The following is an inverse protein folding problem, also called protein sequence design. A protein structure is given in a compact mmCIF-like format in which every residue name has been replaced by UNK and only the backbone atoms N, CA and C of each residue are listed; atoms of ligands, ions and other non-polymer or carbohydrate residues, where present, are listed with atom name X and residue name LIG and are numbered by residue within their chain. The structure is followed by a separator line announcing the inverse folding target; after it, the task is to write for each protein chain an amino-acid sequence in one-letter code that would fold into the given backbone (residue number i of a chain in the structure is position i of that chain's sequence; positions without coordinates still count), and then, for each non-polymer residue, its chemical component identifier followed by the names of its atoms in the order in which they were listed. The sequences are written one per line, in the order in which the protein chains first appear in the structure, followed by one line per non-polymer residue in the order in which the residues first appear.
data_IF_401284512586
#
_entry.id   IF_401284512586
#
_cell.length_a   1.000
_cell.length_b   1.000
_cell.length_c   1.000
_cell.angle_alpha   90.00
_cell.angle_beta   90.00
_cell.angle_gamma   90.00
#
_symmetry.space_group_name_H-M   'P 1'
#
loop_
_entity.id
_entity.type
_entity.pdbx_description
1 polymer ?
#
# COMPACT_ATOMS: atom_id res chain seq x y z
N UNK A 1 -36.16 -25.66 44.97
CA UNK A 1 -36.25 -26.95 43.88
C UNK A 1 -36.06 -26.40 42.78
N UNK A 2 -35.10 -26.56 42.07
CA UNK A 2 -34.21 -26.78 40.88
C UNK A 2 -35.44 -26.67 39.60
N UNK A 3 -35.23 -25.89 38.64
CA UNK A 3 -35.86 -25.81 37.30
C UNK A 3 -35.79 -26.95 36.62
N UNK A 4 -36.88 -27.74 36.41
CA UNK A 4 -36.92 -29.15 35.61
C UNK A 4 -35.96 -28.47 34.20
N UNK A 5 -34.93 -29.09 33.95
CA UNK A 5 -34.25 -28.91 32.12
C UNK A 5 -35.20 -29.81 31.19
N UNK A 6 -35.53 -28.72 30.59
CA UNK A 6 -36.67 -29.19 29.47
C UNK A 6 -35.94 -29.59 28.35
N UNK A 7 -36.24 -31.17 27.40
CA UNK A 7 -35.43 -31.54 26.60
C UNK A 7 -36.00 -30.99 25.81
N UNK A 8 -35.45 -29.77 25.20
CA UNK A 8 -35.58 -29.32 23.24
C UNK A 8 -35.95 -30.99 22.65
N UNK A 9 -36.45 -30.74 21.61
CA UNK A 9 -36.28 -31.94 20.79
C UNK A 9 -35.88 -31.73 19.72
N UNK A 10 -35.33 -32.21 19.15
CA UNK A 10 -34.09 -32.53 18.32
C UNK A 10 -35.02 -31.84 16.68
N UNK A 11 -34.47 -31.07 15.66
CA UNK A 11 -35.02 -30.68 14.95
C UNK A 11 -35.19 -31.66 14.21
N UNK A 12 -36.76 -31.66 12.85
CA UNK A 12 -37.19 -33.02 12.30
C UNK A 12 -36.39 -32.90 11.03
N UNK A 13 -35.88 -33.99 10.33
CA UNK A 13 -35.31 -33.96 8.86
C UNK A 13 -35.77 -33.31 8.04
N UNK A 14 -37.36 -32.90 8.27
CA UNK A 14 -37.79 -31.77 7.30
C UNK A 14 -37.72 -30.39 7.38
N UNK A 15 -36.92 -30.27 8.80
CA UNK A 15 -36.69 -28.55 9.23
C UNK A 15 -35.30 -28.86 8.98
N UNK A 16 -34.36 -29.84 8.81
CA UNK A 16 -33.19 -29.57 8.36
C UNK A 16 -33.45 -29.23 6.73
N UNK A 17 -34.49 -30.10 6.18
CA UNK A 17 -34.30 -29.94 4.73
C UNK A 17 -34.34 -28.33 3.97
N UNK A 18 -35.48 -27.93 5.28
CA UNK A 18 -36.24 -26.92 4.28
C UNK A 18 -34.99 -25.68 5.05
N UNK A 19 -34.62 -25.81 5.94
CA UNK A 19 -33.42 -25.13 6.70
C UNK A 19 -32.14 -24.73 5.26
N UNK A 20 -32.28 -25.99 4.73
CA UNK A 20 -31.33 -25.99 3.53
C UNK A 20 -31.53 -25.31 2.23
N UNK A 21 -33.13 -25.58 1.95
CA UNK A 21 -33.49 -25.42 0.46
C UNK A 21 -33.37 -23.49 0.97
N UNK A 22 -33.74 -22.69 2.00
CA UNK A 22 -33.91 -21.29 1.85
C UNK A 22 -32.28 -21.15 1.93
N UNK A 23 -31.35 -21.86 2.46
CA UNK A 23 -29.97 -21.37 2.44
C UNK A 23 -29.32 -21.57 0.70
N UNK A 24 -30.13 -21.17 -0.04
CA UNK A 24 -29.53 -20.93 -1.44
C UNK A 24 -28.30 -20.56 -1.72
N UNK A 25 -27.24 -20.49 -1.58
CA UNK A 25 -26.33 -19.41 -1.95
C UNK A 25 -25.94 -19.77 -3.23
N UNK A 26 -26.60 -19.11 -3.84
CA UNK A 26 -26.48 -18.36 -5.39
C UNK A 26 -25.10 -19.22 -5.58
N UNK A 27 -24.40 -19.86 -6.84
CA UNK A 27 -23.39 -20.21 -6.85
C UNK A 27 -23.39 -19.11 -8.24
N UNK A 28 -21.71 -18.23 -7.58
CA UNK A 28 -21.12 -17.10 -8.15
C UNK A 28 -20.25 -18.48 -9.25
N UNK A 29 -21.04 -19.00 -10.62
CA UNK A 29 -20.09 -19.60 -11.42
C UNK A 29 -19.99 -17.98 -12.49
N UNK A 30 -18.41 -18.32 -12.16
CA UNK A 30 -17.55 -17.56 -13.03
C UNK A 30 -17.71 -17.76 -14.74
N UNK A 31 -19.21 -17.76 -15.26
CA UNK A 31 -19.49 -17.84 -16.60
C UNK A 31 -19.59 -16.40 -17.29
N UNK A 32 -19.43 -16.02 -18.54
CA UNK A 32 -19.08 -15.10 -19.35
C UNK A 32 -19.79 -13.55 -18.85
N UNK A 33 -18.88 -12.44 -18.87
CA UNK A 33 -19.67 -11.17 -18.30
C UNK A 33 -20.43 -10.88 -19.29
N UNK A 34 -21.82 -11.07 -18.72
CA UNK A 34 -22.79 -11.14 -19.25
C UNK A 34 -23.50 -9.53 -19.25
N UNK A 35 -24.16 -9.03 -20.09
CA UNK A 35 -25.18 -7.72 -20.37
C UNK A 35 -25.06 -6.95 -18.94
N UNK A 36 -25.61 -7.78 -18.02
CA UNK A 36 -25.67 -6.81 -16.47
C UNK A 36 -24.40 -6.40 -16.10
N UNK A 37 -23.31 -7.01 -16.00
CA UNK A 37 -21.67 -6.30 -15.55
C UNK A 37 -21.96 -4.63 -16.34
N UNK A 38 -21.83 -4.91 -17.68
CA UNK A 38 -21.80 -3.56 -18.47
C UNK A 38 -22.59 -2.81 -18.00
N UNK A 39 -24.23 -2.92 -18.20
CA UNK A 39 -24.59 -2.04 -17.53
C UNK A 39 -25.03 -1.44 -16.00
N UNK A 40 -23.92 -2.76 -15.00
CA UNK A 40 -23.83 -1.90 -13.93
C UNK A 40 -22.52 -0.80 -14.34
N UNK A 41 -21.70 -1.01 -14.98
CA UNK A 41 -20.58 0.00 -15.30
C UNK A 41 -20.84 1.48 -15.91
N UNK A 42 -21.85 1.16 -16.73
CA UNK A 42 -22.07 2.28 -17.55
C UNK A 42 -23.41 2.93 -16.46
N UNK A 43 -24.28 2.53 -15.54
CA UNK A 43 -24.90 2.81 -14.63
C UNK A 43 -23.85 3.37 -13.63
N UNK A 44 -22.41 2.73 -12.79
CA UNK A 44 -21.50 3.61 -12.05
C UNK A 44 -20.64 4.85 -12.98
N UNK A 45 -20.67 4.28 -14.00
CA UNK A 45 -20.13 5.57 -14.92
C UNK A 45 -21.04 6.90 -15.13
N UNK A 46 -22.54 6.12 -15.30
CA UNK A 46 -23.29 7.34 -15.11
C UNK A 46 -23.62 8.19 -13.83
N UNK A 47 -23.14 7.58 -12.84
CA UNK A 47 -22.99 8.37 -11.44
C UNK A 47 -21.99 9.13 -11.41
N UNK A 48 -22.25 10.20 -11.78
CA UNK A 48 -20.94 11.45 -12.54
C UNK A 48 -20.61 11.71 -10.88
N UNK A 49 -19.67 12.00 -10.66
CA UNK A 49 -18.47 12.27 -9.60
C UNK A 49 -19.28 13.69 -8.78
N UNK A 50 -19.86 14.43 -9.62
CA UNK A 50 -20.51 15.22 -8.87
C UNK A 50 -21.60 14.67 -8.10
N UNK A 51 -22.15 13.74 -8.30
CA UNK A 51 -23.10 13.25 -7.56
C UNK A 51 -22.75 12.19 -6.16
N UNK A 52 -21.36 11.44 -6.57
CA UNK A 52 -20.79 11.41 -5.68
C UNK A 52 -20.07 12.15 -4.30
N UNK A 53 -19.95 13.50 -4.73
CA UNK A 53 -19.52 14.64 -4.37
C UNK A 53 -20.12 15.31 -3.43
N UNK A 54 -21.48 15.49 -3.80
CA UNK A 54 -22.66 16.20 -3.86
C UNK A 54 -23.48 15.02 -2.78
N UNK A 55 -23.40 14.08 -2.60
CA UNK A 55 -23.78 12.98 -1.66
C UNK A 55 -22.76 12.76 -0.83
N UNK A 56 -21.56 13.47 -0.79
CA UNK A 56 -20.72 13.07 0.64
C UNK A 56 -20.95 14.25 1.20
N UNK A 57 -21.20 15.82 -0.04
CA UNK A 57 -21.23 16.98 0.98
C UNK A 57 -22.86 16.79 1.64
N UNK A 58 -23.35 16.38 1.10
CA UNK A 58 -24.61 15.80 1.85
C UNK A 58 -24.72 15.37 3.06
N UNK A 59 -24.23 14.12 3.19
CA UNK A 59 -24.07 13.27 3.79
C UNK A 59 -22.89 13.67 5.24
N UNK A 60 -22.02 14.51 4.72
CA UNK A 60 -20.52 14.98 5.64
C UNK A 60 -20.43 16.19 5.26
N UNK A 61 -21.54 17.44 6.06
CA UNK A 61 -20.97 19.14 5.04
C UNK A 61 -19.66 19.74 5.43
N UNK A 62 -18.96 20.18 4.83
CA UNK A 62 -18.00 21.12 4.82
C UNK A 62 -17.96 21.64 5.89
N UNK A 63 -16.86 21.29 6.78
CA UNK A 63 -16.62 21.80 8.22
C UNK A 63 -16.60 23.13 8.12
N UNK A 64 -17.21 24.27 9.16
CA UNK A 64 -17.10 25.25 9.43
C UNK A 64 -15.85 25.79 9.68
N UNK A 65 -15.24 26.93 9.86
CA UNK A 65 -14.05 27.47 10.24
C UNK A 65 -14.07 27.30 11.96
N UNK A 66 -15.23 27.87 12.46
CA UNK A 66 -15.18 27.49 14.07
C UNK A 66 -15.42 26.06 14.36
N UNK A 67 -15.78 25.07 13.53
CA UNK A 67 -15.57 23.54 13.84
C UNK A 67 -14.15 22.78 13.31
N UNK A 68 -13.47 24.13 12.45
CA UNK A 68 -12.02 23.77 12.04
C UNK A 68 -11.32 23.86 13.23
N UNK A 69 -11.27 24.85 13.94
CA UNK A 69 -10.50 25.44 14.90
C UNK A 69 -10.15 25.09 16.15
N UNK A 70 -12.01 24.02 16.20
CA UNK A 70 -12.17 23.77 17.84
C UNK A 70 -11.75 22.28 17.53
N UNK A 71 -11.49 21.60 16.34
CA UNK A 71 -10.52 20.42 16.00
C UNK A 71 -8.80 20.63 16.07
N UNK A 72 -8.81 21.32 15.25
CA UNK A 72 -7.01 21.47 15.27
C UNK A 72 -6.47 22.35 16.38
N UNK A 73 -5.60 22.03 16.86
CA UNK A 73 -4.37 22.69 17.96
C UNK A 73 -3.74 24.07 17.52
N UNK A 74 -4.78 25.07 18.68
CA UNK A 74 -4.15 26.50 18.26
C UNK A 74 -3.17 26.58 17.85
N UNK A 75 -1.88 25.84 18.94
CA UNK A 75 -0.51 25.86 18.37
C UNK A 75 -0.22 24.59 18.68
N UNK A 76 0.52 24.15 17.31
CA UNK A 76 1.07 22.47 17.46
C UNK A 76 2.39 22.67 18.58
N UNK A 77 2.80 21.82 19.26
CA UNK A 77 3.93 21.69 20.16
C UNK A 77 4.92 21.85 19.47
N UNK A 78 5.84 22.44 20.35
CA UNK A 78 7.44 22.46 19.81
C UNK A 78 7.95 21.52 19.29
N UNK A 79 7.90 20.62 20.07
CA UNK A 79 8.17 19.12 19.71
C UNK A 79 7.89 18.75 18.68
N UNK A 80 6.68 18.74 17.65
CA UNK A 80 5.98 18.33 16.36
C UNK A 80 7.29 19.09 15.15
N UNK A 81 7.85 19.59 15.94
CA UNK A 81 8.81 20.83 14.75
C UNK A 81 10.49 20.32 15.27
N UNK A 82 10.81 19.06 14.15
CA UNK A 82 12.30 19.10 13.90
C UNK A 82 13.54 20.82 14.46
N UNK A 83 14.18 19.93 14.97
CA UNK A 83 15.13 21.48 15.12
C UNK A 83 15.67 22.25 14.49
N UNK A 84 15.57 21.59 13.02
CA UNK A 84 15.74 21.94 11.62
C UNK A 84 14.32 22.29 10.78
N UNK A 85 13.73 22.52 11.28
CA UNK A 85 12.52 22.79 10.43
C UNK A 85 12.44 24.15 9.94
N UNK A 86 12.52 24.31 8.84
CA UNK A 86 13.06 25.36 8.08
C UNK A 86 11.87 26.23 7.43
N UNK A 87 11.10 27.67 7.34
CA UNK A 87 10.45 28.01 7.12
C UNK A 87 9.75 28.01 5.62
N UNK A 88 10.69 27.73 4.44
CA UNK A 88 10.80 26.56 3.46
C UNK A 88 9.93 25.83 3.84
N UNK A 89 10.08 24.62 4.68
CA UNK A 89 9.23 23.27 4.82
C UNK A 89 8.44 23.58 5.53
N UNK A 90 8.11 24.72 6.17
CA UNK A 90 6.95 24.97 7.07
C UNK A 90 5.52 25.40 5.31
N UNK A 91 6.40 26.09 4.78
CA UNK A 91 5.46 26.55 3.24
C UNK A 91 5.55 25.55 2.56
N UNK A 92 6.34 24.43 2.09
CA UNK A 92 5.92 23.47 1.50
C UNK A 92 5.17 22.03 2.42
N UNK A 93 4.71 22.30 3.78
CA UNK A 93 3.88 21.60 4.68
C UNK A 93 2.46 21.92 4.26
N UNK A 94 2.95 23.41 4.82
CA UNK A 94 1.48 24.31 4.43
C UNK A 94 0.75 24.41 2.74
N UNK A 95 1.47 24.05 1.75
CA UNK A 95 1.22 23.66 0.28
C UNK A 95 0.86 22.39 -0.01
N UNK A 96 1.75 21.58 1.09
CA UNK A 96 1.79 20.30 1.08
C UNK A 96 0.91 19.49 1.65
N UNK A 97 -0.01 20.25 2.67
CA UNK A 97 -0.89 20.15 3.74
C UNK A 97 -2.06 19.63 2.92
N UNK A 98 -1.87 18.35 2.70
CA UNK A 98 -2.57 17.87 1.24
C UNK A 98 -4.33 17.71 1.25
N UNK A 99 -5.05 18.54 0.66
CA UNK A 99 -6.44 18.62 0.56
C UNK A 99 -6.97 17.13 1.21
N UNK A 100 -6.37 15.70 0.76
CA UNK A 100 -6.67 14.71 1.77
C UNK A 100 -6.56 14.58 2.75
N UNK A 101 -5.78 15.89 4.10
CA UNK A 101 -6.17 15.90 5.59
C UNK A 101 -7.56 16.57 5.57
N UNK A 102 -7.98 17.37 4.61
CA UNK A 102 -9.22 17.86 5.03
C UNK A 102 -10.47 16.94 5.06
N UNK A 103 -10.27 15.79 4.25
CA UNK A 103 -10.95 14.68 4.27
C UNK A 103 -10.84 13.51 5.30
N UNK A 104 -10.03 13.28 5.97
CA UNK A 104 -9.94 12.88 7.32
C UNK A 104 -10.39 13.36 8.51
N UNK A 105 -10.22 14.86 8.53
CA UNK A 105 -11.07 15.94 9.67
C UNK A 105 -12.30 15.65 9.22
N UNK A 106 -12.88 15.99 8.39
CA UNK A 106 -14.30 16.39 7.83
C UNK A 106 -15.01 15.00 8.30
N UNK A 107 -14.35 13.32 7.83
CA UNK A 107 -14.89 12.33 8.32
C UNK A 107 -14.45 12.13 9.40
N UNK A 108 -13.71 12.06 10.28
CA UNK A 108 -13.80 11.43 11.62
C UNK A 108 -13.74 12.45 12.90
N UNK A 109 -13.88 13.60 12.07
CA UNK A 109 -13.71 14.88 13.16
C UNK A 109 -12.41 15.29 13.97
N UNK A 110 -11.53 14.39 13.54
CA UNK A 110 -9.83 14.27 14.21
C UNK A 110 -9.14 14.52 13.09
N UNK A 111 -8.06 15.13 13.91
CA UNK A 111 -6.45 15.71 12.80
C UNK A 111 -6.18 14.02 12.54
N UNK A 112 -5.32 14.57 11.05
CA UNK A 112 -4.73 12.93 10.85
C UNK A 112 -3.35 12.44 11.83
N UNK A 113 -3.21 14.19 12.25
CA UNK A 113 -2.10 13.67 13.88
C UNK A 113 -2.72 12.91 14.45
N UNK A 114 -4.12 13.49 15.20
CA UNK A 114 -4.63 12.47 16.25
C UNK A 114 -4.97 10.91 15.49
N UNK A 115 -5.33 10.72 14.35
CA UNK A 115 -5.67 9.18 14.27
C UNK A 115 -4.24 8.91 14.22
N UNK A 116 -3.54 8.93 13.53
CA UNK A 116 -1.93 8.35 14.05
C UNK A 116 -1.19 9.14 14.97
N UNK A 117 -1.63 8.61 16.33
CA UNK A 117 -1.30 8.95 17.41
C UNK A 117 -0.78 8.12 18.28
N UNK A 118 -0.44 8.37 19.58
CA UNK A 118 -0.42 7.31 20.96
C UNK A 118 -1.51 6.68 21.12
N UNK A 119 -2.74 8.00 21.10
CA UNK A 119 -3.92 7.68 21.46
C UNK A 119 -4.85 6.24 20.60
N UNK A 120 -4.25 6.28 19.72
CA UNK A 120 -4.67 5.36 18.83
C UNK A 120 -3.82 4.55 18.55
N UNK A 121 -3.02 3.95 19.36
CA UNK A 121 -1.92 2.97 19.31
C UNK A 121 -0.55 3.00 18.49
N UNK A 122 -0.75 3.92 17.38
CA UNK A 122 -0.45 4.47 15.44
C UNK A 122 1.08 5.32 16.07
N UNK A 123 1.99 5.12 15.38
CA UNK A 123 3.46 6.30 15.25
C UNK A 123 3.31 5.87 13.45
N UNK A 124 4.03 7.26 13.05
CA UNK A 124 4.49 6.97 11.89
C UNK A 124 5.59 6.35 12.05
N UNK A 125 6.05 5.36 10.76
CA UNK A 125 6.98 4.28 10.56
C UNK A 125 8.48 5.43 9.88
N UNK A 126 9.26 6.08 11.09
CA UNK A 126 10.37 6.54 11.09
C UNK A 126 11.77 5.48 10.56
N UNK A 127 11.59 4.58 10.79
CA UNK A 127 12.75 3.43 10.13
C UNK A 127 12.60 2.76 8.99
N UNK A 128 11.60 3.46 8.06
CA UNK A 128 12.15 2.81 6.61
C UNK A 128 13.12 3.74 6.07
N UNK A 129 14.01 2.74 5.21
CA UNK A 129 14.99 2.85 4.70
C UNK A 129 14.88 4.48 3.64
N UNK A 130 13.59 3.29 2.94
CA UNK A 130 13.63 4.75 1.95
C UNK A 130 12.57 5.97 2.55
N UNK A 131 12.52 6.08 3.77
CA UNK A 131 12.06 7.51 4.48
C UNK A 131 13.29 8.96 4.01
N UNK A 132 13.61 8.65 2.79
CA UNK A 132 13.79 10.03 2.36
C UNK A 132 12.70 10.98 2.04
N UNK A 133 12.03 11.49 3.44
CA UNK A 133 11.58 12.84 3.36
C UNK A 133 10.44 13.14 4.98
N UNK A 134 10.27 14.35 4.65
CA UNK A 134 9.40 14.23 6.10
C UNK A 134 7.97 13.92 5.99
N UNK A 135 7.95 13.61 7.81
CA UNK A 135 6.46 13.04 8.04
C UNK A 135 5.28 13.56 7.15
N UNK A 136 4.65 12.78 6.90
CA UNK A 136 3.39 12.42 5.79
C UNK A 136 3.68 12.49 4.23
N UNK A 137 4.61 11.74 3.52
CA UNK A 137 4.64 11.94 2.76
C UNK A 137 3.43 12.34 1.61
N UNK A 138 3.15 12.85 0.25
CA UNK A 138 2.69 12.70 -0.61
C UNK A 138 1.53 11.52 -0.48
N UNK A 139 2.16 10.05 -0.75
CA UNK A 139 2.00 8.81 -1.15
C UNK A 139 1.03 8.50 -0.06
N UNK A 140 1.53 8.76 1.25
CA UNK A 140 0.80 8.04 2.23
C UNK A 140 -0.10 8.75 2.28
N UNK A 141 -0.60 10.05 2.55
CA UNK A 141 -1.48 11.12 3.08
C UNK A 141 -3.13 10.72 1.68
N UNK A 142 -2.08 10.73 0.41
CA UNK A 142 -3.06 10.18 -0.77
C UNK A 142 -3.67 8.74 -0.19
N UNK A 143 -3.19 8.23 0.13
CA UNK A 143 -3.67 7.00 0.64
C UNK A 143 -4.39 6.42 1.96
N UNK A 144 -4.20 7.12 3.00
CA UNK A 144 -4.63 7.10 4.00
C UNK A 144 -5.90 8.19 3.55
N UNK A 145 -6.07 9.05 3.06
CA UNK A 145 -7.83 10.25 2.39
C UNK A 145 -8.48 9.04 1.25
N UNK A 146 -7.43 7.95 0.85
CA UNK A 146 -7.86 6.89 -0.05
C UNK A 146 -8.59 5.92 0.84
N UNK A 147 -8.03 5.58 1.80
CA UNK A 147 -8.70 4.63 2.88
C UNK A 147 -9.55 5.46 3.81
N UNK A 148 -9.95 6.65 4.07
CA UNK A 148 -10.58 7.42 5.22
C UNK A 148 -12.03 7.01 4.65
N UNK A 149 -12.30 7.47 3.30
CA UNK A 149 -13.39 7.84 2.50
C UNK A 149 -13.74 6.50 2.28
N UNK A 150 -13.48 5.20 2.49
CA UNK A 150 -14.42 3.50 2.52
C UNK A 150 -15.68 3.38 3.29
N UNK A 151 -16.74 3.00 2.83
CA UNK A 151 -17.61 3.12 4.00
C UNK A 151 -18.15 1.82 4.42
N UNK A 152 -16.93 0.67 4.50
CA UNK A 152 -16.55 0.22 5.65
C UNK A 152 -16.22 0.90 7.09
N UNK A 153 -15.63 1.86 7.35
CA UNK A 153 -15.32 2.45 8.57
C UNK A 153 -16.91 3.03 9.11
N UNK A 154 -18.16 2.91 8.37
CA UNK A 154 -19.09 4.05 9.10
C UNK A 154 -18.72 5.21 9.83
N UNK A 155 -17.50 5.83 9.25
CA UNK A 155 -17.13 7.21 10.65
C UNK A 155 -16.35 7.16 11.35
N UNK A 156 -16.21 5.87 11.81
CA UNK A 156 -15.90 5.40 13.10
C UNK A 156 -14.18 5.15 13.53
N UNK A 157 -13.78 6.30 13.68
CA UNK A 157 -12.08 6.09 13.76
C UNK A 157 -11.27 5.14 14.06
N UNK A 158 -12.31 4.06 15.35
CA UNK A 158 -11.87 3.16 15.67
C UNK A 158 -11.67 1.93 14.75
N UNK A 159 -12.62 2.00 13.97
CA UNK A 159 -12.26 0.64 12.54
C UNK A 159 -11.44 0.74 11.80
N UNK A 160 -10.98 2.29 11.30
CA UNK A 160 -9.67 2.75 10.74
C UNK A 160 -8.46 2.22 11.01
N UNK A 161 -8.58 2.78 12.83
CA UNK A 161 -7.38 2.52 13.36
C UNK A 161 -7.20 1.42 13.35
N UNK A 162 -7.93 0.44 13.98
CA UNK A 162 -7.84 -1.14 13.59
C UNK A 162 -7.47 -1.76 13.14
N UNK A 163 -8.41 -1.39 11.71
CA UNK A 163 -7.61 -1.92 10.08
C UNK A 163 -5.77 -1.49 10.31
N UNK A 164 -5.35 -0.28 10.44
CA UNK A 164 -4.32 -0.21 10.22
C UNK A 164 -3.36 -1.03 11.38
N UNK A 165 -3.47 -1.38 12.18
CA UNK A 165 -2.92 -1.84 13.38
C UNK A 165 -2.83 -3.37 13.07
N UNK A 166 -4.08 -3.77 12.49
CA UNK A 166 -4.00 -5.04 12.11
C UNK A 166 -3.07 -5.59 10.80
N UNK A 167 -3.07 -4.49 10.02
CA UNK A 167 -2.24 -4.57 8.88
C UNK A 167 -0.55 -4.47 9.35
N UNK A 168 -0.69 -3.44 10.16
CA UNK A 168 1.05 -3.66 10.86
C UNK A 168 1.50 -4.22 11.76
N UNK A 169 0.40 -5.62 12.32
CA UNK A 169 0.59 -6.80 13.48
C UNK A 169 1.36 -7.82 12.21
N UNK A 170 0.10 -8.08 10.93
CA UNK A 170 0.61 -9.05 10.04
C UNK A 170 1.83 -8.39 9.14
N UNK A 171 2.18 -7.41 8.90
CA UNK A 171 3.92 -7.22 8.04
C UNK A 171 4.91 -7.59 9.21
N UNK A 172 4.56 -7.14 10.70
CA UNK A 172 5.59 -7.72 11.72
C UNK A 172 5.90 -8.86 12.35
N UNK A 173 4.56 -9.74 12.18
CA UNK A 173 4.20 -11.10 12.88
C UNK A 173 4.63 -10.88 14.13
N UNK A 174 3.69 -9.65 14.66
CA UNK A 174 3.69 -9.18 16.29
C UNK A 174 3.22 -10.15 16.73
N UNK A 175 3.31 -10.99 17.38
CA UNK A 175 2.45 -11.86 18.25
C UNK A 175 2.64 -11.53 20.14
N UNK A 176 2.65 -10.77 20.40
CA UNK A 176 2.76 -10.23 21.59
C UNK A 176 1.37 -9.20 22.21
N UNK A 177 0.30 -9.47 23.09
CA UNK A 177 -0.56 -9.43 23.36
C UNK A 177 -1.72 -8.12 22.86
N UNK A 178 -2.48 -7.96 21.88
CA UNK A 178 -3.08 -6.95 21.27
C UNK A 178 -3.53 -6.09 22.16
N UNK A 179 -3.20 -5.05 22.31
CA UNK A 179 -3.84 -3.98 23.28
C UNK A 179 -5.18 -3.43 22.52
N UNK A 180 -6.24 -4.77 21.64
CA UNK A 180 -7.13 -4.05 21.83
C UNK A 180 -7.96 -3.05 22.27
N UNK A 181 -8.41 -1.98 21.47
CA UNK A 181 -9.50 -1.25 21.93
C UNK A 181 -10.90 -1.60 21.19
N UNK A 182 -11.83 -2.30 21.53
CA UNK A 182 -13.18 -2.16 20.48
C UNK A 182 -13.84 -1.44 20.23
N UNK A 183 -13.73 -1.62 18.84
CA UNK A 183 -14.85 -0.17 18.29
C UNK A 183 -16.61 0.31 18.87
N UNK A 184 -16.98 -1.35 18.36
CA UNK A 184 -18.44 -1.00 19.43
C UNK A 184 -19.11 -2.46 19.76
N UNK A 185 -20.20 -2.37 20.36
CA UNK A 185 -20.24 -3.66 21.37
C UNK A 185 -20.80 -4.53 20.49
N UNK A 186 -20.94 -4.99 18.94
CA UNK A 186 -21.08 -6.29 18.36
C UNK A 186 -20.35 -7.50 19.02
N UNK A 187 -21.19 -8.49 18.52
CA UNK A 187 -20.98 -10.02 18.96
C UNK A 187 -19.38 -10.28 18.15
N UNK A 188 -19.44 -9.88 17.17
CA UNK A 188 -18.14 -10.23 16.41
C UNK A 188 -17.09 -9.26 17.37
N UNK A 189 -16.73 -8.40 17.71
CA UNK A 189 -15.34 -7.15 18.20
C UNK A 189 -15.52 -7.92 20.00
N UNK A 190 -16.88 -7.99 20.73
CA UNK A 190 -16.77 -9.02 21.98
C UNK A 190 -16.07 -10.82 21.69
N UNK A 191 -16.21 -11.26 20.74
CA UNK A 191 -15.70 -12.29 21.13
C UNK A 191 -14.19 -11.96 20.18
N UNK A 192 -13.65 -11.12 19.21
CA UNK A 192 -12.88 -10.87 18.83
C UNK A 192 -12.03 -10.87 20.08
N UNK A 193 -12.64 -9.55 21.16
CA UNK A 193 -11.37 -9.13 22.14
C UNK A 193 -11.29 -9.96 23.35
N UNK A 194 -12.15 -11.50 23.65
CA UNK A 194 -12.38 -12.49 24.28
C UNK A 194 -11.33 -13.41 23.59
N UNK A 195 -11.44 -13.52 22.41
CA UNK A 195 -9.83 -14.38 21.70
C UNK A 195 -8.75 -14.33 22.16
N UNK A 196 -8.73 -13.12 22.09
CA UNK A 196 -7.10 -11.88 22.05
C UNK A 196 -6.65 -12.77 23.54
N UNK A 197 -7.60 -12.30 24.28
CA UNK A 197 -7.37 -12.50 25.73
C UNK A 197 -7.40 -14.09 26.11
N UNK A 198 -7.46 -14.95 25.62
CA UNK A 198 -7.04 -16.46 25.53
C UNK A 198 -6.42 -16.81 25.12
N UNK A 199 -5.94 -16.76 23.61
CA UNK A 199 -5.13 -16.92 22.68
C UNK A 199 -3.72 -16.17 22.92
N UNK A 200 -3.25 -16.17 23.84
CA UNK A 200 -1.66 -15.30 23.86
C UNK A 200 -0.79 -15.49 23.04
N UNK A 201 0.34 -14.80 22.71
CA UNK A 201 1.40 -15.07 21.84
C UNK A 201 1.32 -16.24 20.41
N UNK A 202 -0.78 -15.92 20.10
CA UNK A 202 -0.53 -16.45 18.78
C UNK A 202 -0.42 -15.70 17.96
N UNK A 203 -0.39 -16.44 16.18
CA UNK A 203 -0.37 -14.86 15.62
C UNK A 203 -1.86 -14.28 15.24
N UNK A 204 -1.49 -13.25 14.59
CA UNK A 204 -2.97 -12.69 14.54
C UNK A 204 -4.09 -13.16 13.95
N UNK A 205 -3.57 -13.68 12.47
CA UNK A 205 -4.62 -14.43 11.64
C UNK A 205 -5.65 -15.67 12.45
N UNK A 206 -4.69 -16.24 12.85
CA UNK A 206 -4.83 -17.76 13.88
C UNK A 206 -6.17 -16.97 14.95
N UNK A 207 -5.69 -16.19 15.69
CA UNK A 207 -6.74 -15.64 16.44
C UNK A 207 -8.06 -15.34 15.42
N UNK A 208 -8.01 -14.66 14.73
CA UNK A 208 -9.14 -14.29 13.71
C UNK A 208 -9.33 -15.37 13.07
N UNK A 209 -9.14 -16.41 13.27
CA UNK A 209 -9.63 -17.66 12.38
C UNK A 209 -10.75 -18.31 13.79
N UNK A 210 -10.17 -18.20 14.64
CA UNK A 210 -10.73 -18.81 15.67
C UNK A 210 -11.75 -17.90 16.04
N UNK A 211 -11.98 -16.71 16.31
CA UNK A 211 -13.45 -15.56 16.18
C UNK A 211 -14.25 -16.07 15.39
N UNK A 212 -13.77 -16.55 13.81
CA UNK A 212 -14.45 -16.48 12.85
C UNK A 212 -15.37 -17.98 13.45
N UNK A 213 -14.45 -19.44 13.17
CA UNK A 213 -15.06 -20.14 13.88
C UNK A 213 -16.28 -20.47 15.28
N UNK A 214 -15.79 -19.56 16.13
CA UNK A 214 -16.99 -19.49 16.98
C UNK A 214 -18.20 -18.82 16.78
N UNK A 215 -18.08 -17.59 16.33
CA UNK A 215 -19.32 -16.79 15.09
C UNK A 215 -19.78 -17.82 14.16
N UNK A 216 -19.10 -18.95 13.80
CA UNK A 216 -20.18 -20.04 13.16
C UNK A 216 -20.44 -20.96 13.77
N UNK A 217 -20.06 -21.25 14.74
CA UNK A 217 -20.51 -22.93 15.67
C UNK A 217 -21.88 -22.04 16.57
N UNK A 218 -21.55 -21.05 17.14
CA UNK A 218 -22.62 -19.87 17.48
C UNK A 218 -23.84 -19.68 16.38
N UNK A 219 -23.98 -19.77 15.11
CA UNK A 219 -24.30 -19.94 13.96
C UNK A 219 -24.65 -18.45 13.56
N UNK A 220 -23.84 -17.21 14.04
CA UNK A 220 -24.00 -15.94 14.18
C UNK A 220 -23.28 -15.20 12.59
N UNK A 221 -23.87 -14.43 12.22
CA UNK A 221 -23.50 -13.99 10.86
C UNK A 221 -22.14 -13.39 10.87
N UNK A 222 -21.14 -13.60 9.91
CA UNK A 222 -20.05 -13.04 9.92
C UNK A 222 -20.05 -11.66 9.39
N UNK A 223 -19.63 -10.45 9.93
CA UNK A 223 -19.68 -9.30 9.60
C UNK A 223 -18.61 -8.76 8.21
N UNK A 224 -19.03 -7.95 7.61
CA UNK A 224 -18.07 -7.70 6.02
C UNK A 224 -16.82 -7.29 7.09
N UNK A 225 -17.05 -6.78 7.89
CA UNK A 225 -15.04 -6.50 8.54
C UNK A 225 -14.74 -7.38 9.14
N UNK A 226 -14.68 -8.55 8.93
CA UNK A 226 -14.17 -9.59 9.48
C UNK A 226 -13.30 -10.72 7.53
N UNK A 227 -14.76 -10.09 6.46
CA UNK A 227 -14.15 -10.71 5.10
C UNK A 227 -13.27 -9.54 4.95
N UNK A 228 -13.42 -8.27 5.33
CA UNK A 228 -11.90 -7.53 4.61
C UNK A 228 -10.96 -7.57 5.70
N UNK A 229 -10.42 -8.16 6.62
CA UNK A 229 -9.63 -8.69 7.75
C UNK A 229 -8.91 -10.31 6.98
N UNK A 230 -9.31 -10.73 6.58
CA UNK A 230 -9.26 -11.68 5.72
C UNK A 230 -8.57 -11.89 4.54
N UNK A 231 -9.23 -10.55 4.24
CA UNK A 231 -8.56 -10.49 2.28
C UNK A 231 -7.17 -9.97 3.05
N UNK A 232 -6.88 -8.96 4.05
CA UNK A 232 -5.89 -8.30 4.36
C UNK A 232 -4.80 -9.61 4.86
N UNK A 233 -5.23 -10.64 5.51
CA UNK A 233 -4.54 -11.47 5.72
C UNK A 233 -3.58 -12.48 4.61
N UNK A 234 -4.47 -12.51 3.45
CA UNK A 234 -4.26 -13.11 1.83
C UNK A 234 -3.00 -12.22 1.19
N UNK A 235 -3.60 -10.43 1.56
CA UNK A 235 -2.31 -10.09 0.48
C UNK A 235 -1.10 -9.45 1.31
N UNK A 236 -1.20 -9.45 2.84
CA UNK A 236 -0.20 -8.68 3.07
C UNK A 236 0.98 -9.52 3.68
N UNK A 237 2.11 -9.20 2.58
CA UNK A 237 2.85 -10.42 2.76
C UNK A 237 4.43 -10.10 4.13
N UNK A 238 4.44 -11.07 4.46
CA UNK A 238 5.21 -10.74 6.23
C UNK A 238 6.18 -10.81 5.40
N UNK A 239 7.05 -9.75 6.27
CA UNK A 239 8.35 -9.15 6.18
C UNK A 239 8.89 -8.76 8.03
N UNK A 240 9.52 -10.23 8.05
CA UNK A 240 9.95 -10.13 9.27
C UNK A 240 11.44 -9.06 10.04
N UNK A 241 12.19 -8.65 9.04
CA UNK A 241 12.80 -7.66 9.11
C UNK A 241 12.58 -6.18 9.73
N UNK A 242 11.45 -5.63 9.57
CA UNK A 242 10.79 -4.63 10.69
C UNK A 242 10.19 -4.74 11.82
N UNK A 243 11.37 -5.32 12.98
CA UNK A 243 11.16 -5.58 14.14
C UNK A 243 10.56 -4.21 15.06
N UNK A 244 9.84 -4.28 15.16
CA UNK A 244 8.95 -3.06 16.17
C UNK A 244 9.91 -2.90 17.04
N UNK A 245 10.87 -2.19 17.05
CA UNK A 245 12.03 -1.92 18.22
C UNK A 245 12.14 -1.56 19.74
N UNK A 246 10.76 -0.42 19.75
CA UNK A 246 10.00 -0.38 21.08
C UNK A 246 9.10 -1.15 21.64
N UNK A 247 8.67 -2.15 21.66
CA UNK A 247 7.85 -2.86 22.22
C UNK A 247 7.86 -2.63 24.06
N UNK A 248 8.14 -1.83 24.15
CA UNK A 248 7.72 -1.32 25.68
C UNK A 248 6.60 -0.44 25.24
N UNK A 249 6.74 0.67 24.54
CA UNK A 249 5.65 1.77 24.17
C UNK A 249 4.09 1.19 23.45
N UNK A 250 4.00 -0.37 23.04
CA UNK A 250 3.12 -0.83 22.46
C UNK A 250 2.36 0.08 21.40
N UNK A 251 2.96 0.52 20.88
CA UNK A 251 2.61 1.62 19.58
C UNK A 251 2.96 0.89 18.29
N UNK A 252 2.46 0.85 17.29
CA UNK A 252 2.44 0.45 15.48
C UNK A 252 3.14 1.76 14.67
N UNK A 253 3.85 1.43 14.24
CA UNK A 253 4.45 2.07 13.19
C UNK A 253 3.70 1.66 11.47
N UNK A 254 3.13 2.71 11.46
CA UNK A 254 2.33 2.41 10.15
C UNK A 254 3.21 3.33 9.17
N UNK A 255 3.09 2.72 7.74
CA UNK A 255 4.18 3.21 6.92
C UNK A 255 2.72 3.15 5.78
N UNK A 256 3.81 3.49 4.43
CA UNK A 256 3.01 3.31 2.60
C UNK A 256 2.70 1.86 2.36
N UNK A 257 2.93 1.07 3.21
CA UNK A 257 3.27 -0.40 2.70
C UNK A 257 1.95 -0.82 3.63
N UNK A 258 1.47 -0.41 4.68
CA UNK A 258 0.57 -1.11 5.70
C UNK A 258 -0.71 0.15 4.69
N UNK A 259 -0.38 0.81 4.56
CA UNK A 259 -2.16 1.58 4.12
C UNK A 259 -1.81 1.72 1.98
N UNK A 260 -0.82 0.76 1.69
CA UNK A 260 -1.04 -0.39 0.75
C UNK A 260 -2.06 -1.34 0.65
N UNK A 261 -1.52 -1.89 1.67
CA UNK A 261 -2.28 -3.25 1.93
C UNK A 261 -3.49 -3.28 2.29
N UNK A 262 -4.12 -2.25 3.37
CA UNK A 262 -5.42 -1.77 3.40
C UNK A 262 -6.57 -1.61 2.47
N UNK A 263 -5.60 -0.85 0.88
CA UNK A 263 -6.25 -0.52 0.06
C UNK A 263 -6.67 -1.70 -0.82
N UNK A 264 -5.76 -2.42 -1.15
CA UNK A 264 -5.57 -3.80 -1.80
C UNK A 264 -6.67 -4.72 -1.31
N UNK A 265 -6.93 -4.50 0.38
CA UNK A 265 -7.58 -5.32 0.74
C UNK A 265 -9.04 -4.80 0.56
N UNK A 266 -9.69 -3.81 0.78
CA UNK A 266 -10.52 -3.19 0.29
C UNK A 266 -10.91 -3.42 -0.80
N UNK A 267 -10.30 -3.08 -1.88
CA UNK A 267 -10.82 -3.55 -3.65
C UNK A 267 -10.96 -4.98 -3.65
N UNK A 268 -10.29 -5.76 -2.83
CA UNK A 268 -10.37 -7.36 -2.92
C UNK A 268 -11.93 -7.50 -1.86
N UNK A 269 -12.50 -7.11 -1.57
CA UNK A 269 -13.53 -7.19 -0.46
C UNK A 269 -14.72 -6.59 -1.28
N UNK A 270 -14.30 -5.47 -2.44
CA UNK A 270 -15.82 -4.97 -2.47
C UNK A 270 -16.32 -5.54 -3.82
N UNK A 271 -15.80 -6.83 -4.12
CA UNK A 271 -16.50 -7.79 -4.83
C UNK A 271 -17.45 -9.18 -4.14
N UNK A 272 -17.89 -8.81 -3.03
CA UNK A 272 -18.46 -9.44 -1.87
C UNK A 272 -19.78 -9.20 -1.90
N UNK A 273 -20.41 -8.81 -2.67
CA UNK A 273 -21.61 -8.18 -3.20
C UNK A 273 -22.28 -6.86 -2.34
N UNK A 274 -21.20 -6.03 -1.85
CA UNK A 274 -21.94 -4.82 -1.89
C UNK A 274 -22.17 -4.34 -3.10
N UNK A 275 -23.31 -4.64 -3.81
CA UNK A 275 -23.64 -3.81 -5.29
C UNK A 275 -23.77 -2.74 -4.80
N UNK A 276 -22.83 -1.11 -5.14
CA UNK A 276 -23.13 -0.12 -5.23
C UNK A 276 -22.27 0.52 -4.26
N UNK A 277 -21.33 0.49 -3.36
CA UNK A 277 -19.84 0.76 -3.37
C UNK A 277 -19.14 0.70 -5.00
N UNK A 278 -18.96 2.24 -4.60
CA UNK A 278 -18.03 2.44 -5.59
C UNK A 278 -16.33 1.55 -5.49
N UNK A 279 -15.46 0.93 -6.72
CA UNK A 279 -15.09 1.10 -5.80
C UNK A 279 -13.16 1.60 -5.40
N UNK A 280 -12.99 2.44 -4.47
CA UNK A 280 -11.63 3.16 -4.05
C UNK A 280 -11.44 4.35 -5.30
N UNK A 281 -10.99 3.56 -6.17
CA UNK A 281 -10.13 4.47 -7.52
C UNK A 281 -11.61 5.90 -7.92
N UNK A 282 -13.01 5.15 -8.09
CA UNK A 282 -13.72 6.62 -7.99
C UNK A 282 -14.08 7.29 -7.24
N UNK A 283 -13.84 7.41 -5.56
CA UNK A 283 -13.95 8.66 -5.29
C UNK A 283 -12.79 8.97 -5.34
N UNK A 284 -11.23 8.47 -4.73
CA UNK A 284 -10.38 9.88 -5.69
C UNK A 284 -10.20 9.96 -7.12
N UNK A 285 -10.35 9.90 -7.64
CA UNK A 285 -10.95 10.14 -9.31
C UNK A 285 -11.90 11.41 -9.36
N UNK A 286 -12.95 11.63 -8.00
CA UNK A 286 -14.27 12.63 -8.24
C UNK A 286 -12.92 13.56 -7.29
N UNK A 287 -13.00 13.61 -6.23
CA UNK A 287 -12.28 14.94 -5.60
C UNK A 287 -11.10 15.80 -5.78
N UNK A 288 -10.26 15.07 -6.65
CA UNK A 288 -8.93 15.28 -6.50
C UNK A 288 -8.20 16.10 -7.96
N UNK A 289 -9.01 17.06 -8.58
CA UNK A 289 -8.70 17.50 -9.42
C UNK A 289 -8.88 18.97 -8.80
N UNK A 290 -7.69 19.46 -9.28
CA UNK A 290 -7.23 20.64 -8.86
C UNK A 290 -8.52 21.72 -9.49
N UNK A 291 -9.27 22.44 -8.81
CA UNK A 291 -10.29 23.45 -9.67
C UNK A 291 -8.59 24.51 -10.04
N UNK A 292 -8.00 24.51 -11.12
CA UNK A 292 -7.06 25.43 -11.46
C UNK A 292 -8.16 26.45 -12.02
N UNK A 293 -8.37 27.18 -10.60
CA UNK A 293 -8.99 28.42 -10.69
C UNK A 293 -8.17 28.97 -12.15
N UNK A 294 -8.95 29.34 -13.00
CA UNK A 294 -8.58 30.00 -14.54
C UNK A 294 -7.76 31.40 -14.40
N UNK A 295 -6.62 31.59 -13.69
CA UNK A 295 -6.16 32.44 -14.01
C UNK A 295 -6.19 33.63 -15.25
N UNK A 296 -6.92 34.72 -14.81
CA UNK A 296 -6.96 35.68 -15.99
C UNK A 296 -5.94 35.28 -17.29
N UNK A 297 -6.49 35.02 -18.10
CA UNK A 297 -5.34 34.57 -19.33
C UNK A 297 -4.61 36.07 -19.50
N UNK A 298 -3.23 36.10 -18.56
CA UNK A 298 -2.54 36.70 -19.57
C UNK A 298 -2.32 36.72 -20.62
N UNK A 299 -2.35 37.50 -21.56
CA UNK A 299 -2.33 37.32 -23.22
C UNK A 299 -1.17 36.82 -23.31
N UNK A 300 -0.53 35.66 -23.43
CA UNK A 300 0.32 35.17 -24.10
C UNK A 300 0.56 35.71 -25.51
N UNK A 301 2.25 36.54 -25.43
CA UNK A 301 2.84 36.75 -27.04
C UNK A 301 2.52 35.79 -28.01
N UNK A 302 1.91 35.77 -29.13
CA UNK A 302 2.36 34.93 -30.25
C UNK A 302 3.82 34.13 -30.12
N UNK A 303 4.70 35.20 -30.26
CA UNK A 303 6.04 34.04 -29.67
C UNK A 303 6.25 33.35 -29.00
N UNK A 304 5.94 33.43 -27.30
CA UNK A 304 5.77 32.09 -26.50
C UNK A 304 4.81 31.08 -26.87
N UNK A 305 3.76 31.13 -27.73
CA UNK A 305 3.15 30.04 -28.05
C UNK A 305 3.72 29.36 -28.84
N UNK A 306 4.60 29.98 -30.07
CA UNK A 306 5.30 28.91 -30.80
C UNK A 306 6.51 28.87 -30.36
N UNK A 307 7.19 28.78 -29.46
CA UNK A 307 8.45 28.93 -28.63
C UNK A 307 7.90 27.44 -27.62
N UNK A 308 7.09 27.16 -27.10
CA UNK A 308 6.16 26.44 -26.18
C UNK A 308 5.73 24.88 -26.79
N UNK A 309 5.16 25.21 -28.20
CA UNK A 309 4.70 24.45 -29.02
C UNK A 309 5.81 23.73 -29.79
N UNK A 310 7.02 24.45 -29.95
CA UNK A 310 8.25 24.05 -30.52
C UNK A 310 9.32 22.81 -29.29
N UNK A 311 9.15 22.98 -28.13
CA UNK A 311 9.38 22.72 -26.69
C UNK A 311 8.86 21.21 -26.28
N UNK A 312 7.31 21.66 -26.69
CA UNK A 312 6.35 20.41 -26.37
C UNK A 312 6.44 19.01 -27.68
N UNK A 313 6.55 19.70 -28.91
CA UNK A 313 6.93 18.60 -30.35
C UNK A 313 8.16 18.44 -29.48
N UNK A 314 9.43 18.49 -29.25
CA UNK A 314 10.72 18.36 -28.85
C UNK A 314 10.64 17.17 -27.35
N UNK A 315 9.53 17.54 -27.08
CA UNK A 315 9.28 16.69 -25.38
C UNK A 315 8.61 14.93 -26.14
N UNK A 316 7.86 15.63 -26.96
CA UNK A 316 6.99 14.36 -27.75
C UNK A 316 7.81 13.52 -28.25
N UNK A 317 8.54 14.22 -28.91
CA UNK A 317 9.48 13.20 -29.56
C UNK A 317 10.50 12.06 -28.71
N UNK A 318 10.79 12.80 -27.72
CA UNK A 318 11.49 12.26 -26.93
C UNK A 318 10.70 11.21 -25.87
N UNK A 319 9.42 11.74 -25.75
CA UNK A 319 9.01 10.30 -25.44
C UNK A 319 8.79 9.19 -25.99
N UNK A 320 8.33 9.32 -26.92
CA UNK A 320 8.31 8.01 -28.44
C UNK A 320 9.16 7.47 -28.30
N UNK A 321 10.43 8.21 -28.42
CA UNK A 321 12.09 7.61 -28.33
C UNK A 321 11.92 6.63 -26.94
N UNK A 322 11.83 7.68 -25.76
CA UNK A 322 11.53 6.46 -24.89
C UNK A 322 10.81 4.62 -24.62
N UNK A 323 9.57 5.68 -25.11
CA UNK A 323 8.78 4.10 -24.94
C UNK A 323 9.37 3.60 -25.99
N UNK A 324 9.65 3.37 -27.11
CA UNK A 324 10.54 2.53 -28.51
C UNK A 324 11.79 1.81 -27.75
N UNK A 325 12.40 2.30 -26.77
CA UNK A 325 13.69 1.67 -26.36
C UNK A 325 13.19 0.84 -25.17
N UNK A 326 11.96 1.16 -24.24
CA UNK A 326 11.25 0.26 -23.56
C UNK A 326 10.78 -0.74 -23.50
N UNK A 327 10.18 -1.05 -25.44
CA UNK A 327 9.84 -1.86 -26.21
C UNK A 327 10.77 -2.66 -26.36
N UNK A 328 12.06 -1.89 -26.81
CA UNK A 328 13.43 -2.96 -27.34
C UNK A 328 13.58 -4.20 -26.33
N UNK A 329 13.75 -2.84 -24.91
CA UNK A 329 13.91 -3.87 -23.66
C UNK A 329 13.65 -5.08 -23.37
N UNK A 330 12.12 -4.96 -23.63
CA UNK A 330 10.73 -5.93 -23.04
C UNK A 330 10.99 -7.01 -23.72
N UNK A 331 11.46 -6.92 -25.43
CA UNK A 331 11.71 -7.95 -26.18
C UNK A 331 13.23 -8.59 -26.31
N UNK A 332 14.05 -8.15 -25.52
CA UNK A 332 15.51 -8.89 -25.39
C UNK A 332 15.33 -9.58 -24.36
N UNK A 333 14.56 -8.83 -22.76
CA UNK A 333 14.08 -9.64 -21.58
C UNK A 333 13.14 -11.28 -22.05
N UNK A 334 12.27 -11.30 -23.01
CA UNK A 334 11.57 -12.09 -23.00
C UNK A 334 12.18 -13.43 -24.14
N UNK A 335 13.36 -12.71 -24.80
CA UNK A 335 14.31 -13.58 -25.86
C UNK A 335 15.43 -14.05 -24.21
N UNK A 336 15.90 -13.75 -23.41
CA UNK A 336 16.85 -13.62 -22.54
C UNK A 336 15.78 -15.07 -21.58
N UNK A 337 14.68 -14.65 -21.01
CA UNK A 337 13.62 -15.45 -20.07
C UNK A 337 13.48 -16.52 -21.44
N UNK A 338 13.37 -16.77 -22.41
CA UNK A 338 13.20 -17.95 -23.23
C UNK A 338 14.02 -18.89 -23.34
N UNK A 339 15.91 -17.88 -23.42
CA UNK A 339 17.23 -18.69 -23.37
C UNK A 339 17.26 -19.53 -22.08
N UNK A 340 16.61 -18.56 -20.88
CA UNK A 340 16.67 -19.54 -19.28
C UNK A 340 16.11 -21.03 -19.52
N UNK A 341 14.73 -20.41 -19.98
CA UNK A 341 13.81 -21.70 -19.97
C UNK A 341 14.38 -22.84 -20.65
N UNK A 342 14.97 -22.62 -21.92
CA UNK A 342 15.91 -23.72 -22.81
C UNK A 342 16.99 -23.92 -22.06
N UNK A 343 17.64 -23.17 -21.66
CA UNK A 343 18.83 -24.34 -20.50
C UNK A 343 18.11 -24.77 -19.12
N UNK A 344 17.35 -24.31 -18.21
CA UNK A 344 16.71 -25.21 -17.60
C UNK A 344 16.05 -26.58 -17.91
N UNK A 345 15.45 -26.76 -18.72
CA UNK A 345 14.92 -27.86 -19.71
C UNK A 345 16.38 -28.98 -20.09
N UNK A 346 17.40 -28.48 -20.43
CA UNK A 346 18.73 -29.20 -21.19
C UNK A 346 18.95 -30.11 -19.71
N UNK A 347 19.21 -28.69 -18.51
CA UNK A 347 19.85 -29.16 -17.15
C UNK A 347 18.91 -30.53 -16.85
N UNK A 348 17.86 -30.30 -16.76
CA UNK A 348 16.91 -31.03 -16.22
C UNK A 348 16.45 -32.92 -17.14
N UNK A 349 16.97 -32.44 -17.99
CA UNK A 349 17.17 -33.64 -19.07
C UNK A 349 18.28 -34.36 -18.59
N UNK A 350 19.21 -33.64 -18.98
CA UNK A 350 20.71 -33.86 -18.62
C UNK A 350 20.92 -35.32 -16.78
N UNK A 351 20.35 -34.25 -15.90
CA UNK A 351 20.08 -34.60 -14.61
C UNK A 351 19.26 -36.06 -15.02
N UNK A 352 18.18 -36.53 -15.19
CA UNK A 352 17.72 -37.41 -15.55
C UNK A 352 17.87 -38.71 -16.18
N UNK A 353 19.12 -37.92 -17.12
CA UNK A 353 20.03 -39.33 -17.40
C UNK A 353 21.04 -39.79 -16.96
N UNK A 354 21.58 -38.85 -15.80
CA UNK A 354 22.53 -39.27 -14.76
C UNK A 354 21.93 -39.54 -13.92
N UNK A 355 21.01 -39.41 -13.46
CA UNK A 355 20.13 -40.66 -12.89
C UNK A 355 19.59 -42.23 -13.50
N UNK A 356 19.35 -42.00 -14.71
CA UNK A 356 19.47 -43.35 -15.02
C UNK A 356 21.05 -44.13 -15.24
N UNK A 357 22.00 -43.37 -15.36
CA UNK A 357 23.16 -44.34 -15.23
C UNK A 357 23.77 -44.48 -14.20
N UNK A 358 23.05 -43.66 -12.99
CA UNK A 358 23.42 -44.22 -11.73
C UNK A 358 23.11 -45.48 -11.18
N UNK A 359 21.28 -45.51 -11.89
CA UNK A 359 20.24 -46.26 -11.69
C UNK A 359 20.78 -48.22 -11.96
N UNK A 360 21.49 -47.84 -13.59
CA UNK A 360 22.18 -49.08 -14.08
C UNK A 360 23.38 -49.65 -13.53
N UNK A 361 24.46 -48.37 -13.15
CA UNK A 361 25.27 -48.77 -12.32
C UNK A 361 25.05 -48.95 -11.04
N UNK A 362 23.99 -48.90 -10.72
CA UNK A 362 23.72 -50.01 -9.36
C UNK A 362 22.88 -51.40 -9.00
N UNK A 363 22.49 -51.33 -10.51
CA UNK A 363 21.80 -52.91 -11.08
C UNK A 363 23.43 -53.41 -11.24
N UNK A 364 24.24 -52.91 -11.80
CA UNK A 364 25.46 -54.13 -12.42
C UNK A 364 26.45 -54.61 -11.29
N UNK A 365 26.32 -53.23 -10.29
CA UNK A 365 27.24 -54.05 -8.75
C UNK A 365 26.50 -54.94 -8.09
N UNK A 366 25.06 -54.95 -8.55
CA UNK A 366 23.85 -56.13 -7.64
C UNK A 366 24.03 -57.13 -8.35
N UNK A 367 24.65 -57.32 -9.93
CA UNK A 367 24.20 -58.69 -10.45
C UNK A 367 26.07 -59.45 -10.81
N UNK A 368 27.22 -58.26 -10.17
CA UNK A 368 28.23 -58.14 -10.10
C UNK A 368 28.65 -58.66 -9.01
N UNK A 369 28.06 -59.07 -7.65
CA UNK A 369 28.49 -59.80 -6.51
C UNK A 369 29.13 -61.24 -6.90
N UNK A 370 29.98 -61.46 -7.46
CA UNK A 370 30.71 -63.05 -7.11
C UNK A 370 30.35 -63.60 -5.96
N UNK A 371 30.06 -64.90 -5.60
CA UNK A 371 30.26 -65.70 -4.53
C UNK A 371 32.19 -65.81 -4.36
N UNK A 372 32.46 -64.47 -3.55
CA UNK A 372 33.85 -65.10 -3.38
C UNK A 372 34.10 -65.10 -2.10
N UNK A 373 34.04 -66.18 -1.92
CA UNK A 373 34.83 -66.43 -0.67
C UNK A 373 36.04 -65.83 0.14
N UNK A 374 35.73 -65.25 1.22
CA UNK A 374 36.69 -64.97 2.27
C UNK A 374 38.39 -64.39 2.03
N UNK A 375 38.74 -63.70 1.42
CA UNK A 375 39.84 -63.37 1.83
C UNK A 375 39.88 -61.46 2.03
N UNK A 376 40.19 -61.57 3.01
CA UNK A 376 40.56 -59.87 3.46
C UNK A 376 42.03 -60.03 2.95
N UNK A 377 42.32 -58.38 2.64
CA UNK A 377 43.44 -57.65 2.03
C UNK A 377 42.99 -56.18 1.59
N UNK A 378 43.54 -55.58 1.88
CA UNK A 378 43.72 -53.96 2.06
C UNK A 378 43.83 -53.17 1.04
N UNK A 379 43.56 -51.95 1.07
CA UNK A 379 43.91 -51.16 -0.04
C UNK A 379 42.78 -50.61 -0.92
N UNK A 380 43.13 -49.43 -2.08
CA UNK A 380 42.52 -48.21 -1.12
C UNK A 380 41.66 -47.20 -1.29
N UNK A 381 41.91 -45.99 -0.48
CA UNK A 381 40.92 -44.81 -0.76
C UNK A 381 40.63 -44.32 -2.03
N UNK A 382 39.28 -44.51 -2.78
CA UNK A 382 39.11 -43.50 -3.97
C UNK A 382 38.90 -42.04 -3.80
N UNK A 383 39.83 -40.94 -4.58
CA UNK A 383 39.80 -39.92 -4.54
C UNK A 383 38.74 -39.02 -4.85
N UNK A 384 37.86 -38.12 -4.02
CA UNK A 384 36.60 -37.02 -3.91
C UNK A 384 36.11 -36.56 -5.59
N UNK A 385 34.91 -36.67 -6.03
CA UNK A 385 34.67 -36.49 -7.22
C UNK A 385 34.52 -34.68 -6.89
N UNK A 386 34.97 -34.01 -6.08
CA UNK A 386 33.96 -32.50 -5.08
C UNK A 386 34.90 -31.86 -6.11
N UNK A 387 35.84 -31.59 -6.71
CA UNK A 387 36.63 -30.93 -7.89
C UNK A 387 35.41 -29.65 -9.14
N UNK A 388 34.84 -30.78 -9.95
CA UNK A 388 34.06 -30.28 -10.48
C UNK A 388 32.77 -29.26 -10.50
N UNK A 389 32.28 -29.97 -8.86
CA UNK A 389 31.12 -28.67 -8.60
C UNK A 389 31.38 -27.30 -7.84
N UNK A 390 32.67 -26.87 -7.61
CA UNK A 390 32.99 -25.65 -7.12
C UNK A 390 33.60 -24.95 -8.53
N UNK A 391 33.86 -25.38 -9.38
CA UNK A 391 34.38 -24.74 -10.52
C UNK A 391 32.99 -24.13 -11.04
N UNK A 392 31.95 -24.94 -11.26
CA UNK A 392 31.04 -24.26 -12.10
C UNK A 392 29.90 -23.56 -11.00
N UNK A 393 30.06 -23.64 -9.44
CA UNK A 393 29.62 -22.28 -8.60
C UNK A 393 30.65 -20.99 -8.40
N UNK A 394 31.63 -21.14 -8.85
CA UNK A 394 32.30 -19.76 -9.30
C UNK A 394 31.98 -19.14 -9.94
N UNK A 395 31.71 -20.17 -11.38
CA UNK A 395 31.34 -19.95 -12.57
C UNK A 395 29.43 -18.68 -12.71
N UNK A 396 29.10 -19.48 -11.33
CA UNK A 396 27.96 -18.66 -11.70
C UNK A 396 27.80 -17.22 -10.56
N UNK A 397 28.62 -17.29 -9.67
CA UNK A 397 28.95 -16.12 -8.66
C UNK A 397 29.22 -15.24 -9.21
N UNK A 398 30.18 -15.04 -9.99
CA UNK A 398 30.97 -14.08 -11.37
C UNK A 398 29.44 -13.76 -12.16
N UNK A 399 29.32 -14.77 -13.31
CA UNK A 399 27.97 -13.85 -14.18
C UNK A 399 26.80 -13.00 -12.95
N UNK A 400 26.67 -13.41 -11.08
CA UNK A 400 25.82 -12.74 -10.82
C UNK A 400 26.25 -11.41 -10.94
N UNK A 401 27.60 -11.28 -10.03
CA UNK A 401 28.04 -10.14 -9.72
C UNK A 401 28.46 -9.14 -10.88
N UNK A 402 28.72 -9.87 -12.08
CA UNK A 402 29.23 -8.60 -13.16
C UNK A 402 27.32 -8.41 -13.44
N UNK A 403 26.66 -8.75 -13.52
CA UNK A 403 25.20 -8.28 -13.44
C UNK A 403 24.36 -7.00 -12.69
N UNK A 404 25.06 -7.41 -11.76
CA UNK A 404 25.12 -6.39 -10.14
C UNK A 404 26.16 -4.88 -10.46
N UNK A 405 27.17 -4.97 -10.71
CA UNK A 405 27.89 -4.14 -11.02
C UNK A 405 27.44 -3.53 -12.26
N UNK A 406 27.13 -4.15 -13.33
CA UNK A 406 26.23 -3.31 -14.86
C UNK A 406 24.94 -2.69 -14.46
N UNK A 407 24.30 -2.99 -13.77
CA UNK A 407 22.99 -2.43 -13.14
C UNK A 407 23.24 -1.09 -12.27
N UNK A 408 24.50 -1.39 -11.29
CA UNK A 408 24.85 -0.33 -10.40
C UNK A 408 25.25 0.96 -11.35
N UNK A 409 26.21 0.48 -12.41
CA UNK A 409 26.73 1.73 -13.17
C UNK A 409 25.66 2.63 -13.83
N UNK A 410 24.78 1.43 -14.17
CA UNK A 410 23.56 2.20 -14.91
C UNK A 410 22.51 2.76 -14.14
N UNK A 411 22.79 2.66 -12.97
CA UNK A 411 21.79 3.74 -12.09
C UNK A 411 22.74 4.86 -12.02
N UNK A 412 23.97 4.88 -11.75
CA UNK A 412 24.65 5.78 -12.00
C UNK A 412 24.93 6.86 -12.63
N UNK A 413 24.55 6.64 -14.07
CA UNK A 413 24.49 7.01 -14.74
C UNK A 413 23.04 7.85 -15.24
N UNK A 414 22.38 7.25 -14.90
CA UNK A 414 20.99 7.99 -14.53
C UNK A 414 20.42 8.98 -13.35
N UNK A 415 21.20 8.59 -12.67
CA UNK A 415 21.32 9.82 -11.44
C UNK A 415 22.24 11.23 -11.70
N UNK A 416 23.47 10.99 -12.46
CA UNK A 416 24.19 11.88 -12.98
C UNK A 416 23.54 12.69 -14.21
N UNK A 417 22.85 12.35 -15.36
CA UNK A 417 22.48 12.48 -16.27
C UNK A 417 20.79 13.32 -15.47
N UNK A 418 20.31 13.15 -14.83
CA UNK A 418 19.19 13.92 -13.94
C UNK A 418 19.81 15.13 -13.04
N UNK A 419 20.86 14.97 -12.52
CA UNK A 419 22.16 15.98 -11.90
C UNK A 419 21.90 16.94 -13.32
N UNK A 420 22.47 16.63 -14.22
CA UNK A 420 23.01 17.61 -15.37
C UNK A 420 21.90 18.49 -16.17
N UNK A 421 20.60 17.78 -15.99
CA UNK A 421 19.45 18.47 -15.91
C UNK A 421 19.00 19.26 -15.22
N UNK A 422 19.24 19.20 -14.01
CA UNK A 422 18.60 19.98 -13.10
C UNK A 422 19.48 21.28 -13.16
N UNK A 423 20.79 21.40 -13.34
CA UNK A 423 21.54 22.68 -13.42
C UNK A 423 21.41 23.13 -14.70
N UNK A 424 20.93 22.71 -15.76
CA UNK A 424 20.86 23.55 -17.09
C UNK A 424 19.61 24.06 -16.49
N UNK A 425 18.58 23.88 -16.00
CA UNK A 425 17.32 24.89 -15.56
C UNK A 425 17.62 25.57 -14.64
N UNK A 426 18.47 25.77 -13.67
CA UNK A 426 18.52 26.22 -12.82
C UNK A 426 19.15 28.14 -12.55
N UNK A 427 19.73 27.58 -14.27
CA UNK A 427 20.40 28.94 -14.62
C UNK A 427 19.58 30.08 -15.19
N UNK A 428 18.95 29.79 -15.74
CA UNK A 428 17.48 30.88 -16.56
C UNK A 428 16.76 31.90 -15.01
N UNK A 429 16.84 31.01 -14.21
CA UNK A 429 15.93 31.59 -12.93
C UNK A 429 16.63 32.70 -12.25
N UNK A 430 17.89 32.41 -12.24
CA UNK A 430 18.37 33.48 -11.21
C UNK A 430 18.89 34.74 -11.92
N UNK A 431 18.41 35.12 -13.81
CA UNK A 431 19.10 36.36 -14.23
C UNK A 431 17.64 37.06 -14.06
N UNK A 432 15.94 36.19 -13.78
CA UNK A 432 15.20 37.23 -14.19
C UNK A 432 15.04 38.00 -12.49
N UNK A 433 15.06 36.87 -11.30
CA UNK A 433 14.75 37.76 -9.89
C UNK A 433 15.87 39.10 -9.92
N UNK A 434 17.36 39.62 -10.63
CA UNK A 434 17.83 40.92 -10.13
C UNK A 434 17.39 42.07 -11.17
N UNK A 435 16.18 41.68 -11.90
CA UNK A 435 16.19 42.66 -13.21
C UNK A 435 14.40 43.22 -12.32
N UNK A 436 13.96 42.67 -11.17
CA UNK A 436 12.58 43.44 -10.73
C UNK A 436 12.67 44.21 -9.22
N UNK A 437 13.64 44.23 -8.75
CA UNK A 437 14.42 44.47 -7.29
C UNK A 437 14.61 46.17 -8.01
N UNK A 438 14.83 46.85 -8.91
CA UNK A 438 15.62 48.15 -8.72
C UNK A 438 13.77 49.03 -8.94
N UNK A 439 12.73 48.89 -9.20
CA UNK A 439 11.83 50.19 -9.91
C UNK A 439 10.34 50.36 -8.73
N UNK A 440 10.56 50.07 -7.32
CA UNK A 440 9.58 50.50 -6.43
C UNK A 440 9.88 51.39 -5.38
N UNK A 441 10.65 52.45 -5.59
CA UNK A 441 9.95 53.48 -4.27
C UNK A 441 10.16 54.65 -4.61
N UNK A 442 9.30 55.18 -5.16
CA UNK A 442 9.28 56.71 -5.53
C UNK A 442 7.47 57.01 -4.80
N UNK A 443 7.42 57.13 -3.41
CA UNK A 443 6.75 58.11 -3.16
C UNK A 443 6.52 59.04 -2.83
N UNK A 444 6.03 59.45 -3.67
CA UNK A 444 5.46 61.32 -3.22
C UNK A 444 4.93 62.03 -2.72
N UNK A 445 5.43 62.65 -1.74
CA UNK A 445 5.20 63.79 -1.01
C UNK A 445 3.68 64.41 -1.09
N UNK A 446 2.89 64.71 -0.56
CA UNK A 446 1.66 65.75 -0.82
C UNK A 446 1.17 65.90 0.41
N UNK A 447 1.28 66.83 1.15
CA UNK A 447 0.81 67.81 1.65
C UNK A 447 -0.40 67.90 2.22
N UNK A 448 -0.68 68.02 3.42
CA UNK A 448 -1.93 68.25 4.21
C UNK A 448 -1.79 69.66 5.10
N UNK A 449 -2.67 70.46 5.12
CA UNK A 449 -2.60 71.78 5.58
C UNK A 449 -3.10 71.71 7.00
N UNK A 450 -2.32 72.52 7.82
CA UNK A 450 -2.39 72.88 9.04
C UNK A 450 -3.66 73.88 9.11
N UNK A 451 -4.94 73.34 10.13
CA UNK A 451 -5.30 74.31 10.75
C UNK A 451 -5.11 74.95 11.70
N UNK A 452 -4.64 76.18 12.20
CA UNK A 452 -4.43 77.06 13.15
C UNK A 452 -5.73 77.26 14.06
N UNK A 453 -5.31 76.67 15.36
CA UNK A 453 -6.54 77.18 16.26
C UNK A 453 -6.05 78.50 16.88
N UNK A 454 -6.41 79.48 16.72
CA UNK A 454 -6.38 80.67 18.04
C UNK A 454 -7.88 81.27 18.34
N UNK A 455 -7.63 81.63 19.62
CA UNK A 455 -8.86 82.26 20.26
C UNK A 455 -10.50 81.45 20.21
#
# INVERSE_FOLDING_TARGET
MPPKKGTAKPPTAAEIAAAEATAAVVPCIAGKKGDTWNKFEDRIEAITKQTIAAGLDNAVPPLTKEELDAILPETLPDSAFTSDWTRDEEAALQQAMPKNFKVLVRLFNASPFEIISPKYRLEWETNAKDAVGPHWSVKFTSRIATIAIHPLWQRDVKLLTLALQYAVILRTQDTLPWLFSRPDDTLFFKTFEKVIGEMRDTPIAEVHEEVRSRLKRDRQVIPIFSEFLLSLETIQESSPNTTIQDRSKRVYPVGVVDAKAVIDALDATDDLGLRGLPSIEVYTSAEFRPEVEAQPALEVTENEQINQDQENAGLEAKVQQLEEENRQLRRQQKKNEHKLRKYKRQKKRQLKENGRLKDKLQLQKQHSQPQIIKQEAALPEAESTTAVDESVKNLFKDAIKDVDEANERRHQEIMKSISELRQTHAEPSRKRARSNSQGAFHTSDHDAPRHDLHQ
#
